data_IF_636839039779
#
_entry.id   IF_636839039779
#
_cell.length_a   1.000
_cell.length_b   1.000
_cell.length_c   1.000
_cell.angle_alpha   90.00
_cell.angle_beta   90.00
_cell.angle_gamma   90.00
#
_symmetry.space_group_name_H-M   'P 1'
#
loop_
_entity.id
_entity.type
_entity.pdbx_description
1 polymer ?
#
# COMPACT_ATOMS: atom_id res chain seq x y z
N UNK A 1 -5.72 -22.81 -6.61
CA UNK A 1 -4.70 -21.73 -7.04
C UNK A 1 -5.03 -20.60 -5.84
N UNK A 2 -4.18 -19.92 -5.81
CA UNK A 2 -4.26 -18.55 -4.55
C UNK A 2 -4.52 -17.62 -5.09
N UNK A 3 -5.46 -16.30 -4.88
CA UNK A 3 -5.87 -15.24 -5.04
C UNK A 3 -4.97 -14.12 -4.42
N UNK A 4 -4.38 -13.11 -4.36
CA UNK A 4 -3.36 -12.47 -3.89
C UNK A 4 -3.45 -11.31 -4.93
N UNK A 5 -3.74 -9.89 -4.11
CA UNK A 5 -3.48 -8.71 -4.29
C UNK A 5 -2.85 -7.55 -3.61
N UNK A 6 -2.54 -7.21 -5.08
CA UNK A 6 -1.37 -6.03 -4.27
C UNK A 6 -1.71 -5.09 -5.09
N UNK A 7 -1.36 -3.37 -4.13
CA UNK A 7 -2.12 -2.46 -4.23
C UNK A 7 -0.90 -1.17 -3.68
N UNK A 8 -0.37 -0.96 -5.26
CA UNK A 8 0.35 -0.12 -5.52
C UNK A 8 0.16 1.63 -4.82
N UNK A 9 1.14 2.20 -4.37
CA UNK A 9 1.00 3.30 -3.27
C UNK A 9 1.79 4.02 -4.37
N UNK A 10 2.08 5.07 -5.63
CA UNK A 10 3.43 5.46 -5.75
C UNK A 10 3.76 6.69 -5.41
N UNK A 11 3.34 6.98 -4.18
CA UNK A 11 3.62 8.26 -3.26
C UNK A 11 4.36 8.18 -2.09
N UNK A 12 6.01 8.96 -2.73
CA UNK A 12 6.91 9.25 -1.20
C UNK A 12 6.97 10.41 -1.22
N UNK A 13 7.52 10.79 0.26
CA UNK A 13 8.26 12.05 0.91
C UNK A 13 8.77 12.53 -0.19
N UNK A 14 10.21 11.46 -0.03
CA UNK A 14 11.14 12.06 -0.96
C UNK A 14 11.93 10.57 -2.10
N UNK A 15 12.77 11.19 -3.11
CA UNK A 15 12.97 10.05 -3.88
C UNK A 15 14.38 9.62 -3.76
N UNK A 16 14.92 8.33 -3.53
CA UNK A 16 16.19 7.50 -3.13
C UNK A 16 17.04 7.91 -4.71
N UNK A 17 18.21 8.33 -4.29
CA UNK A 17 19.24 8.41 -5.52
C UNK A 17 18.71 7.03 -6.44
N UNK A 18 18.54 6.08 -6.03
CA UNK A 18 18.95 4.44 -6.85
C UNK A 18 17.56 4.08 -6.88
N UNK A 19 16.63 4.94 -6.69
CA UNK A 19 15.05 3.90 -7.21
C UNK A 19 14.76 4.05 -8.49
N UNK A 20 14.32 3.11 -9.34
CA UNK A 20 13.48 3.16 -10.77
C UNK A 20 12.19 2.75 -10.56
N UNK A 21 11.65 2.47 -9.92
CA UNK A 21 10.04 2.53 -9.41
C UNK A 21 9.48 3.40 -9.98
N UNK A 22 7.78 3.55 -10.03
CA UNK A 22 6.88 4.48 -10.88
C UNK A 22 6.34 5.22 -9.51
N UNK A 23 7.15 6.02 -9.22
CA UNK A 23 6.98 7.12 -7.66
C UNK A 23 7.01 8.05 -8.29
N UNK A 24 6.18 8.78 -7.33
CA UNK A 24 6.08 10.69 -7.39
C UNK A 24 5.89 11.44 -5.66
N UNK A 25 6.73 12.36 -5.79
CA UNK A 25 6.98 13.18 -4.32
C UNK A 25 5.76 14.37 -4.81
N UNK A 26 5.07 14.44 -5.51
CA UNK A 26 4.05 15.45 -5.78
C UNK A 26 2.70 14.77 -5.19
N UNK A 27 2.45 15.95 -4.01
CA UNK A 27 1.05 15.73 -3.19
C UNK A 27 -0.25 15.41 -4.11
N UNK A 28 -0.60 15.94 -5.50
CA UNK A 28 -1.30 15.95 -6.25
C UNK A 28 -0.85 15.98 -7.52
N UNK A 29 -1.40 14.96 -8.33
CA UNK A 29 -0.91 14.73 -9.35
C UNK A 29 -1.67 15.55 -11.02
N UNK A 30 -3.25 16.18 -10.66
CA UNK A 30 -3.82 16.37 -11.23
C UNK A 30 -4.92 15.95 -11.17
N UNK A 31 -5.94 15.91 -12.53
CA UNK A 31 -7.04 15.50 -12.60
C UNK A 31 -7.68 14.19 -11.54
N UNK A 32 -7.89 15.12 -9.89
CA UNK A 32 -8.14 13.81 -8.87
C UNK A 32 -7.36 13.15 -8.47
N UNK A 33 -6.07 12.87 -9.06
CA UNK A 33 -5.13 11.91 -8.80
C UNK A 33 -3.97 12.63 -7.71
N UNK A 34 -4.66 12.33 -6.17
CA UNK A 34 -3.97 12.95 -5.21
C UNK A 34 -3.96 12.06 -4.11
N UNK A 35 -2.80 12.17 -3.36
CA UNK A 35 -2.40 12.00 -1.86
C UNK A 35 -3.55 11.70 -1.32
N UNK A 36 -4.49 12.56 -1.11
CA UNK A 36 -5.64 12.62 -0.35
C UNK A 36 -6.81 12.02 -1.06
N UNK A 37 -6.65 11.53 -1.98
CA UNK A 37 -8.11 11.08 -2.97
C UNK A 37 -7.62 9.55 -2.98
N UNK A 38 -6.57 8.95 -3.68
CA UNK A 38 -5.97 8.13 -3.79
C UNK A 38 -6.65 6.23 -3.38
N UNK A 39 -6.99 6.48 -1.68
CA UNK A 39 -8.08 5.47 -1.72
C UNK A 39 -9.23 5.32 -2.72
N UNK A 40 -9.64 6.17 -2.44
CA UNK A 40 -10.88 6.48 -3.50
C UNK A 40 -10.76 5.55 -5.10
N UNK A 41 -9.98 6.07 -5.38
CA UNK A 41 -9.54 5.97 -6.85
C UNK A 41 -9.79 4.39 -7.07
N UNK A 42 -8.56 3.76 -5.73
CA UNK A 42 -7.92 2.63 -5.16
C UNK A 42 -9.68 1.46 -5.47
N UNK A 43 -10.54 1.89 -4.58
CA UNK A 43 -11.59 1.33 -4.26
C UNK A 43 -12.44 1.24 -5.19
N UNK A 44 -12.73 2.11 -6.50
CA UNK A 44 -12.92 2.45 -8.07
C UNK A 44 -12.38 1.48 -8.58
N UNK A 45 -11.54 1.34 -8.47
CA UNK A 45 -10.66 0.61 -9.40
C UNK A 45 -11.01 -1.19 -9.05
N UNK A 46 -11.44 -1.36 -7.99
CA UNK A 46 -11.30 -3.45 -7.56
C UNK A 46 -13.10 -3.17 -7.72
N UNK A 47 -13.92 -2.26 -7.28
CA UNK A 47 -15.07 -2.43 -8.27
C UNK A 47 -14.93 -2.81 -10.06
N UNK A 48 -14.59 -1.73 -10.59
CA UNK A 48 -14.53 -2.13 -11.80
C UNK A 48 -14.21 -3.64 -12.13
N UNK A 49 -12.72 -3.80 -11.46
CA UNK A 49 -11.78 -5.28 -11.73
C UNK A 49 -12.81 -6.70 -11.33
N UNK A 50 -13.93 -6.34 -10.42
CA UNK A 50 -14.57 -7.16 -10.03
C UNK A 50 -15.74 -7.68 -10.90
N UNK A 51 -16.68 -6.26 -11.21
CA UNK A 51 -17.65 -6.24 -12.73
C UNK A 51 -16.92 -7.08 -14.12
N UNK A 52 -15.98 -6.98 -14.14
CA UNK A 52 -14.92 -7.85 -15.38
C UNK A 52 -14.97 -8.90 -15.04
N UNK A 53 -14.00 -9.57 -14.14
CA UNK A 53 -14.01 -10.59 -13.35
C UNK A 53 -15.64 -11.06 -13.50
N UNK A 54 -16.56 -11.18 -13.33
CA UNK A 54 -18.23 -11.25 -13.24
C UNK A 54 -18.74 -11.52 -14.77
N UNK A 55 -18.04 -10.60 -15.46
CA UNK A 55 -18.58 -10.63 -16.91
C UNK A 55 -18.15 -11.78 -17.90
N UNK A 56 -16.61 -12.22 -17.55
CA UNK A 56 -15.98 -12.91 -17.66
C UNK A 56 -16.04 -14.32 -16.97
N UNK A 57 -17.08 -14.55 -16.17
CA UNK A 57 -17.29 -16.29 -15.40
C UNK A 57 -16.00 -16.42 -14.22
N UNK A 58 -15.27 -15.08 -13.96
CA UNK A 58 -14.09 -15.60 -12.97
C UNK A 58 -14.51 -15.59 -11.88
N UNK A 59 -14.25 -16.66 -10.79
CA UNK A 59 -14.56 -16.41 -9.55
C UNK A 59 -13.31 -17.41 -8.72
N UNK A 60 -12.57 -15.94 -8.29
CA UNK A 60 -11.57 -15.77 -7.66
C UNK A 60 -11.88 -16.49 -6.25
N UNK A 61 -11.57 -17.60 -5.43
CA UNK A 61 -11.19 -17.70 -4.18
C UNK A 61 -11.09 -17.01 -3.04
N UNK A 62 -11.37 -16.85 -2.01
CA UNK A 62 -11.07 -15.61 -1.12
C UNK A 62 -9.57 -15.00 -1.17
N UNK A 63 -9.11 -14.29 -1.19
CA UNK A 63 -7.74 -13.81 -0.94
C UNK A 63 -6.60 -13.85 0.05
N UNK A 64 -6.09 -14.63 -0.24
CA UNK A 64 -4.87 -15.31 0.37
C UNK A 64 -3.71 -14.59 0.82
N UNK A 65 -3.29 -13.22 -0.11
CA UNK A 65 -2.34 -12.20 0.65
C UNK A 65 -2.69 -11.05 0.29
N UNK A 66 -2.34 -9.83 0.71
CA UNK A 66 -2.61 -8.62 0.26
C UNK A 66 -1.63 -7.77 0.54
N UNK A 67 -1.07 -7.07 -0.20
CA UNK A 67 0.71 -6.45 -0.11
C UNK A 67 0.53 -5.01 -0.85
N UNK A 68 0.73 -4.04 0.46
CA UNK A 68 0.54 -2.72 -0.01
C UNK A 68 2.24 -2.12 -0.26
N UNK A 69 2.46 -1.82 -1.64
CA UNK A 69 3.99 -1.77 -2.22
C UNK A 69 3.71 -0.23 -2.68
N UNK A 70 5.23 -0.28 -3.59
CA UNK A 70 5.62 0.37 -4.46
C UNK A 70 6.00 1.92 -3.85
N UNK A 71 6.00 3.07 -4.09
CA UNK A 71 6.31 4.23 -3.10
C UNK A 71 6.73 3.45 -1.85
N UNK A 72 6.10 4.78 -1.22
CA UNK A 72 5.57 4.59 0.45
C UNK A 72 4.41 4.27 0.84
N UNK A 73 3.61 3.18 1.09
CA UNK A 73 2.48 3.27 1.07
C UNK A 73 2.14 3.98 2.79
N UNK A 74 2.94 4.13 3.37
CA UNK A 74 2.08 4.53 4.82
C UNK A 74 2.67 6.39 4.93
N UNK A 75 2.67 6.75 3.61
CA UNK A 75 2.75 8.28 2.94
C UNK A 75 0.96 8.75 2.93
N UNK A 76 0.38 7.57 2.75
CA UNK A 76 -1.30 7.86 3.23
C UNK A 76 -1.45 7.95 4.56
N UNK A 77 -2.99 8.49 5.06
CA UNK A 77 -3.41 7.88 6.28
C UNK A 77 -3.66 6.51 6.66
N UNK A 78 -3.60 5.91 7.88
CA UNK A 78 -3.73 5.04 8.43
C UNK A 78 -5.34 4.21 8.09
N UNK A 79 -5.94 5.45 8.23
CA UNK A 79 -7.00 5.10 7.57
C UNK A 79 -7.30 5.14 6.53
N UNK A 80 -6.90 5.24 5.40
CA UNK A 80 -6.90 5.38 3.61
C UNK A 80 -6.39 3.90 3.58
N UNK A 81 -5.22 3.60 4.32
CA UNK A 81 -4.74 1.73 3.88
C UNK A 81 -5.81 0.91 4.79
N UNK A 82 -6.86 1.07 5.83
CA UNK A 82 -7.56 0.41 6.23
C UNK A 82 -8.55 0.78 5.03
N UNK A 83 -9.30 1.55 4.96
CA UNK A 83 -10.12 1.24 3.66
C UNK A 83 -10.45 0.98 2.81
N UNK A 84 -9.29 0.34 1.84
CA UNK A 84 -8.93 0.19 0.98
C UNK A 84 -8.76 -1.61 1.27
N UNK A 85 -8.01 -1.74 2.56
CA UNK A 85 -7.95 -3.42 2.74
C UNK A 85 -9.52 -4.25 3.30
N UNK A 86 -10.74 -2.88 3.96
CA UNK A 86 -12.07 -2.79 3.63
C UNK A 86 -12.57 -3.37 2.63
N UNK A 87 -12.51 -2.48 1.79
CA UNK A 87 -12.56 -2.87 0.05
C UNK A 87 -12.25 -4.47 -0.21
N UNK A 88 -11.17 -4.61 -0.33
CA UNK A 88 -10.92 -5.74 -0.71
C UNK A 88 -11.69 -7.08 -0.05
N UNK A 89 -12.03 -7.13 1.43
CA UNK A 89 -12.66 -7.97 2.55
C UNK A 89 -14.21 -7.51 1.57
N UNK A 90 -14.71 -6.80 1.80
CA UNK A 90 -16.19 -6.32 1.18
C UNK A 90 -16.27 -7.34 -0.73
N UNK A 91 -15.07 -7.42 -1.02
CA UNK A 91 -15.28 -7.22 -2.75
C UNK A 91 -15.39 -8.88 -3.15
N UNK A 92 -14.36 -9.57 -2.04
CA UNK A 92 -13.72 -10.57 -2.63
C UNK A 92 -13.58 -11.79 -1.20
N UNK A 93 -13.78 -11.03 0.16
CA UNK A 93 -13.27 -11.71 1.16
C UNK A 93 -12.30 -12.07 1.13
N UNK A 94 -11.36 -12.29 2.54
CA UNK A 94 -9.82 -12.45 2.76
C UNK A 94 -9.92 -13.88 3.86
N UNK A 95 -8.75 -14.32 3.39
CA UNK A 95 -8.56 -15.97 4.37
C UNK A 95 -7.98 -15.44 5.59
N UNK A 96 -8.76 -16.73 6.49
CA UNK A 96 -8.45 -16.48 8.08
C UNK A 96 -7.28 -16.09 8.37
N UNK A 97 -6.72 -16.80 7.46
CA UNK A 97 -4.61 -16.90 7.66
C UNK A 97 -4.23 -15.98 6.68
N UNK A 98 -4.84 -15.30 5.82
CA UNK A 98 -4.01 -14.20 4.73
C UNK A 98 -2.96 -13.27 5.38
N UNK A 99 -1.94 -13.28 4.63
CA UNK A 99 -0.84 -11.97 5.13
C UNK A 99 -1.03 -10.65 4.87
N UNK A 100 -1.50 -10.24 5.27
CA UNK A 100 -2.02 -8.36 5.22
C UNK A 100 -0.38 -7.84 5.57
N UNK A 101 0.23 -7.04 4.29
CA UNK A 101 1.48 -6.69 4.35
C UNK A 101 1.49 -5.05 3.91
N UNK A 102 1.77 -4.22 4.79
CA UNK A 102 2.50 -2.81 3.91
C UNK A 102 3.50 -2.75 4.18
N UNK A 103 4.15 -1.72 3.47
CA UNK A 103 5.56 -1.24 3.27
C UNK A 103 5.94 -0.23 3.82
N UNK A 104 6.87 -0.11 4.66
CA UNK A 104 6.65 1.40 5.67
C UNK A 104 8.27 1.95 5.18
N UNK A 105 7.91 3.23 5.95
CA UNK A 105 9.36 4.44 5.96
C UNK A 105 9.13 4.33 7.45
N UNK A 106 10.62 4.39 8.20
CA UNK A 106 10.55 4.54 9.94
C UNK A 106 10.01 5.77 9.96
N UNK A 107 10.27 6.98 9.18
CA UNK A 107 9.98 8.07 9.41
C UNK A 107 8.77 8.77 8.63
N UNK A 108 7.62 7.80 8.43
CA UNK A 108 5.93 7.90 7.87
C UNK A 108 5.25 7.61 8.87
N UNK A 109 5.60 6.65 10.37
CA UNK A 109 4.66 5.86 10.64
C UNK A 109 5.30 6.28 12.14
N UNK A 110 3.87 6.15 13.26
CA UNK A 110 4.70 6.62 14.93
C UNK A 110 3.96 5.13 15.43
N UNK A 111 3.46 5.01 16.33
CA UNK A 111 3.19 3.84 17.10
C UNK A 111 1.04 3.97 17.21
N UNK A 112 0.80 4.95 17.11
CA UNK A 112 -0.80 5.16 16.80
C UNK A 112 -1.00 5.02 15.57
N UNK A 113 -0.32 5.27 14.73
CA UNK A 113 -0.46 4.67 13.09
C UNK A 113 -0.68 3.40 13.26
N UNK A 114 0.55 2.92 13.73
CA UNK A 114 0.66 1.32 13.31
C UNK A 114 -0.43 0.74 14.64
N UNK A 115 -0.38 1.14 15.52
CA UNK A 115 -1.65 0.43 16.17
C UNK A 115 -3.04 0.44 15.15
N UNK A 116 -3.12 1.76 14.51
CA UNK A 116 -4.71 1.94 13.44
C UNK A 116 -4.59 1.00 12.34
N UNK A 117 -3.38 0.91 11.91
CA UNK A 117 -3.06 -0.44 10.79
C UNK A 117 -3.24 -1.57 11.59
N UNK A 118 -3.12 -2.53 12.61
CA UNK A 118 -3.18 -3.49 13.50
C UNK A 118 -4.40 -3.60 13.88
N UNK A 119 -5.36 -2.55 14.16
CA UNK A 119 -6.70 -2.64 14.36
C UNK A 119 -7.54 -2.88 13.35
N UNK A 120 -6.90 -2.46 12.09
CA UNK A 120 -7.70 -2.39 10.98
C UNK A 120 -7.36 -3.89 10.20
N UNK A 121 -6.60 -4.68 10.53
CA UNK A 121 -6.52 -6.39 10.31
C UNK A 121 -4.83 -6.39 9.22
N UNK A 122 -3.91 -5.34 9.90
CA UNK A 122 -2.67 -5.49 8.74
C UNK A 122 -1.75 -6.44 9.78
N UNK A 123 -1.21 -7.31 9.52
CA UNK A 123 -0.53 -8.60 10.63
C UNK A 123 1.09 -8.46 10.14
N UNK A 124 1.35 -7.35 9.11
CA UNK A 124 2.93 -7.63 8.92
C UNK A 124 3.22 -5.96 7.97
N UNK A 125 4.55 -5.60 8.92
CA UNK A 125 4.96 -4.43 8.18
C UNK A 125 6.21 -4.86 8.02
N UNK A 126 6.57 -4.17 6.78
CA UNK A 126 8.19 -4.34 5.97
C UNK A 126 8.45 -3.21 5.86
N UNK A 127 9.52 -2.92 7.02
CA UNK A 127 10.48 -1.88 7.22
C UNK A 127 11.64 -1.80 6.19
N UNK A 128 11.33 -0.25 5.47
CA UNK A 128 12.77 -0.23 4.43
C UNK A 128 13.60 0.28 5.86
N UNK A 129 14.74 -0.10 5.52
CA UNK A 129 16.11 -0.11 6.01
C UNK A 129 17.18 0.06 4.94
N UNK A 130 18.03 0.79 4.71
CA UNK A 130 19.42 0.72 4.03
C UNK A 130 20.71 0.80 4.40
N UNK A 131 21.28 1.25 5.78
CA UNK A 131 22.16 1.14 6.57
C UNK A 131 22.18 1.66 7.46
N UNK A 132 22.94 1.28 8.42
CA UNK A 132 22.91 1.99 9.84
C UNK A 132 23.97 3.13 10.03
N UNK A 133 24.97 3.43 8.38
CA UNK A 133 25.90 4.20 8.62
C UNK A 133 26.01 5.16 7.95
N UNK A 134 25.94 6.34 8.48
CA UNK A 134 25.44 8.15 7.74
C UNK A 134 26.21 8.41 6.92
N UNK A 135 27.28 8.18 6.65
CA UNK A 135 28.04 8.69 5.06
C UNK A 135 27.54 7.99 3.92
N UNK A 136 26.84 6.00 3.75
CA UNK A 136 26.49 5.00 3.36
C UNK A 136 24.80 5.83 2.88
N UNK A 137 23.98 6.23 4.23
CA UNK A 137 22.29 7.11 3.81
C UNK A 137 22.66 8.33 3.24
N UNK A 138 24.08 8.74 3.64
CA UNK A 138 24.10 10.51 2.71
C UNK A 138 24.37 10.16 0.46
N UNK A 139 24.87 9.46 0.50
CA UNK A 139 24.99 9.06 -0.57
C UNK A 139 24.32 8.20 -1.20
N UNK A 140 23.22 7.76 -0.64
CA UNK A 140 21.92 6.76 -1.24
C UNK A 140 20.48 8.07 -1.21
N UNK A 141 20.93 9.04 -0.54
CA UNK A 141 19.87 10.33 -0.38
C UNK A 141 18.77 9.42 0.78
N UNK A 142 19.23 8.99 1.68
CA UNK A 142 18.25 8.10 2.87
C UNK A 142 18.56 8.73 3.75
N UNK A 143 17.35 7.96 4.93
CA UNK A 143 17.59 9.00 6.57
C UNK A 143 17.91 7.85 7.05
N UNK A 144 17.43 6.09 6.50
CA UNK A 144 17.13 5.03 6.92
C UNK A 144 17.64 3.79 6.49
#
# INVERSE_FOLDING_TARGET
MTFEIYIHVPFCLRRCGYCDFNTYTAVDMGAGASRGNYANMVIREMAIVRDWQTTHGINEPKVATVFFGGGTPTTLKASDLVAMLDAVRATWGIADDAEITTEANPDTVNADYVKELADGGFNRISFGMQSAVPHVLATLDRTH
#
